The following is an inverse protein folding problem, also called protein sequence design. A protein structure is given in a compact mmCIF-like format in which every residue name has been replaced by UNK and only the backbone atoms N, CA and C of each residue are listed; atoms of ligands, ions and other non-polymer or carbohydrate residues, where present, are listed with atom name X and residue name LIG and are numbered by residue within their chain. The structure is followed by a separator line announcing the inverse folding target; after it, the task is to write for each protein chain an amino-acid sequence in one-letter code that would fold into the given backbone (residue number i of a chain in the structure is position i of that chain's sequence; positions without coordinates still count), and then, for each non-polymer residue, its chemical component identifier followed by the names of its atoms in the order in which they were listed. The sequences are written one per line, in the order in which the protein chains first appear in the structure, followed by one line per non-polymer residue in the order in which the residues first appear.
data_IF_692979044689
#
_entry.id   IF_692979044689
#
_cell.length_a   1.000
_cell.length_b   1.000
_cell.length_c   1.000
_cell.angle_alpha   90.00
_cell.angle_beta   90.00
_cell.angle_gamma   90.00
#
_symmetry.space_group_name_H-M   'P 1'
#
loop_
_entity.id
_entity.type
_entity.pdbx_description
1 polymer ?
#
# COMPACT_ATOMS: atom_id res chain seq x y z
N UNK A 1 -3.01 -13.32 -9.17
CA UNK A 1 -1.93 -13.43 -8.42
C UNK A 1 -1.67 -14.66 -8.06
N UNK A 2 -2.52 -15.91 -7.58
CA UNK A 2 -2.47 -17.28 -7.04
C UNK A 2 -1.70 -18.26 -8.19
N UNK A 3 -2.29 -18.28 -9.78
CA UNK A 3 -1.21 -18.87 -10.60
C UNK A 3 -0.25 -18.64 -10.82
N UNK A 4 0.68 -17.24 -10.66
CA UNK A 4 1.73 -17.06 -11.31
C UNK A 4 2.58 -17.22 -10.04
N UNK A 5 1.78 -17.34 -8.67
CA UNK A 5 2.52 -17.92 -7.57
C UNK A 5 3.10 -19.09 -7.62
N UNK A 6 1.91 -20.11 -8.13
CA UNK A 6 2.19 -21.47 -8.17
C UNK A 6 3.14 -21.85 -8.96
N UNK A 7 3.05 -21.47 -10.66
CA UNK A 7 3.79 -21.38 -11.47
C UNK A 7 5.48 -20.78 -11.04
N UNK A 8 5.81 -20.20 -10.07
CA UNK A 8 7.22 -19.83 -9.37
C UNK A 8 7.44 -20.64 -8.65
N UNK A 9 6.55 -21.63 -7.30
CA UNK A 9 6.32 -22.36 -6.63
C UNK A 9 6.94 -23.87 -7.15
N UNK A 10 6.64 -24.09 -8.38
CA UNK A 10 6.12 -25.48 -9.06
C UNK A 10 8.25 -25.46 -9.63
N UNK A 11 8.47 -24.60 -10.36
CA UNK A 11 9.94 -24.14 -11.07
C UNK A 11 11.10 -25.28 -10.04
N UNK A 12 10.80 -26.48 -10.51
CA UNK A 12 11.88 -27.32 -8.84
C UNK A 12 13.62 -26.77 -9.95
N UNK A 13 14.11 -25.62 -9.36
CA UNK A 13 15.24 -24.66 -9.54
C UNK A 13 15.73 -24.71 -8.51
N UNK A 14 17.33 -24.98 -8.09
CA UNK A 14 17.56 -24.68 -6.24
C UNK A 14 18.15 -23.78 -6.28
N UNK A 15 18.37 -22.68 -7.63
CA UNK A 15 18.55 -20.98 -7.94
C UNK A 15 17.34 -20.57 -8.61
N UNK A 16 16.81 -19.44 -7.43
CA UNK A 16 15.77 -18.22 -8.30
C UNK A 16 16.59 -17.45 -9.10
N UNK A 17 16.39 -17.80 -10.56
CA UNK A 17 16.88 -17.18 -11.62
C UNK A 17 15.93 -16.05 -11.92
N UNK A 18 14.70 -16.11 -11.14
CA UNK A 18 13.75 -14.74 -11.45
C UNK A 18 12.86 -14.63 -10.24
N UNK A 19 12.70 -13.22 -10.19
CA UNK A 19 11.99 -12.65 -8.65
C UNK A 19 10.36 -11.98 -10.30
N UNK A 20 9.41 -12.68 -8.85
CA UNK A 20 7.89 -12.01 -9.71
C UNK A 20 7.96 -11.26 -8.34
N UNK A 21 7.51 -9.53 -8.60
CA UNK A 21 7.25 -8.60 -7.53
C UNK A 21 5.85 -8.23 -8.12
N UNK A 22 4.94 -8.50 -6.76
CA UNK A 22 3.26 -8.53 -7.19
C UNK A 22 3.68 -7.08 -6.02
N UNK A 23 2.36 -6.16 -7.02
CA UNK A 23 2.11 -4.85 -6.36
C UNK A 23 0.87 -4.55 -5.83
N UNK A 24 0.30 -4.84 -5.09
CA UNK A 24 -1.51 -4.41 -4.65
C UNK A 24 -1.46 -2.90 -4.39
N UNK A 25 -2.58 -2.10 -4.82
CA UNK A 25 -2.47 -0.94 -4.72
C UNK A 25 -4.05 -0.86 -4.31
N UNK A 26 -4.42 -0.31 -3.01
CA UNK A 26 -6.02 -0.16 -2.70
C UNK A 26 -5.97 -1.35 -2.09
N UNK A 27 -5.24 -2.31 -1.44
CA UNK A 27 -5.45 -3.34 -0.78
C UNK A 27 -6.03 -3.99 -0.23
N UNK A 28 -6.57 -2.66 0.78
CA UNK A 28 -7.88 -2.60 1.79
C UNK A 28 -9.10 -3.16 0.76
N UNK A 29 -9.04 -3.30 -0.11
CA UNK A 29 -10.01 -3.54 -1.41
C UNK A 29 -10.34 -4.99 -1.52
N UNK A 30 -8.89 -6.13 -1.57
CA UNK A 30 -8.44 -7.42 -1.33
C UNK A 30 -8.10 -7.50 -0.46
N UNK A 31 -7.21 -7.33 0.77
CA UNK A 31 -7.19 -7.83 1.83
C UNK A 31 -7.69 -7.72 3.45
N UNK A 32 -9.18 -7.23 2.78
CA UNK A 32 -10.15 -6.92 4.22
C UNK A 32 -11.14 -8.41 4.20
N UNK A 33 -10.95 -8.57 6.02
CA UNK A 33 -12.30 -9.33 6.30
C UNK A 33 -13.72 -8.53 5.90
N UNK A 34 -14.16 -7.54 5.97
CA UNK A 34 -15.62 -7.10 5.65
C UNK A 34 -15.94 -6.94 4.38
N UNK A 35 -15.34 -7.96 3.33
CA UNK A 35 -16.05 -8.07 2.20
C UNK A 35 -17.45 -9.18 2.17
N UNK A 36 -18.91 -7.75 2.34
CA UNK A 36 -20.17 -8.59 2.59
C UNK A 36 -20.31 -8.99 1.24
N UNK A 37 -19.70 -8.60 0.03
CA UNK A 37 -19.89 -9.40 -1.22
C UNK A 37 -19.69 -10.60 -1.99
N UNK A 38 -18.63 -11.06 -0.95
CA UNK A 38 -18.47 -12.46 -1.57
C UNK A 38 -18.53 -13.59 -0.37
N UNK A 39 -18.90 -14.82 -0.81
CA UNK A 39 -18.79 -16.04 0.47
C UNK A 39 -17.64 -15.92 1.45
N UNK A 40 -18.27 -16.54 2.76
CA UNK A 40 -16.87 -16.69 3.50
C UNK A 40 -15.86 -17.61 2.89
N UNK A 41 -15.91 -18.14 2.06
CA UNK A 41 -14.77 -19.60 1.74
C UNK A 41 -14.01 -19.08 0.80
N UNK A 42 -14.75 -17.94 0.02
CA UNK A 42 -14.20 -17.26 -1.19
C UNK A 42 -12.93 -16.25 -0.45
N UNK A 43 -13.37 -15.54 0.39
CA UNK A 43 -12.68 -14.62 1.89
C UNK A 43 -11.76 -15.43 2.41
N UNK A 44 -11.89 -16.16 2.75
CA UNK A 44 -10.34 -17.43 3.72
C UNK A 44 -9.36 -17.75 2.84
N UNK A 45 -10.38 -18.40 1.76
CA UNK A 45 -8.75 -18.52 0.74
C UNK A 45 -8.17 -17.46 -0.34
N UNK A 46 -8.63 -16.28 0.19
CA UNK A 46 -8.15 -15.35 -0.61
C UNK A 46 -7.10 -14.54 0.59
N UNK A 47 -7.54 -14.78 1.46
CA UNK A 47 -6.52 -14.12 2.75
C UNK A 47 -5.15 -15.26 3.16
N UNK A 48 -5.75 -16.68 3.08
CA UNK A 48 -4.92 -17.65 3.33
C UNK A 48 -3.82 -17.80 1.93
N UNK A 49 -4.33 -17.42 0.25
CA UNK A 49 -3.12 -17.37 -0.30
C UNK A 49 -2.38 -16.27 -0.47
N UNK A 50 -2.53 -14.89 0.38
CA UNK A 50 -1.74 -13.80 0.77
C UNK A 50 -0.93 -13.89 2.04
N UNK A 51 -1.35 -14.65 2.84
CA UNK A 51 -0.96 -15.02 3.97
C UNK A 51 0.52 -15.94 3.80
N UNK A 52 -0.16 -16.61 2.54
CA UNK A 52 1.29 -17.70 2.20
C UNK A 52 2.23 -17.18 1.26
N UNK A 53 1.53 -16.52 0.46
CA UNK A 53 2.48 -15.40 -0.36
C UNK A 53 3.95 -14.90 0.69
N UNK A 54 3.15 -14.23 1.74
CA UNK A 54 3.93 -13.42 2.78
C UNK A 54 4.95 -14.35 3.30
N UNK A 55 4.68 -15.14 3.76
CA UNK A 55 5.69 -16.32 4.54
C UNK A 55 6.30 -16.96 3.87
N UNK A 56 5.98 -17.34 2.71
CA UNK A 56 7.05 -18.31 1.78
C UNK A 56 7.32 -17.76 0.42
N UNK A 57 7.03 -16.76 -0.13
CA UNK A 57 7.18 -15.98 -1.34
C UNK A 57 8.60 -15.73 -1.80
N UNK A 58 9.61 -15.54 -0.71
CA UNK A 58 10.84 -15.04 -0.84
C UNK A 58 11.61 -16.52 -0.95
N UNK A 59 11.60 -17.49 -0.55
CA UNK A 59 11.65 -19.03 -1.21
C UNK A 59 11.84 -19.06 -2.40
N UNK A 60 10.85 -18.60 -3.08
CA UNK A 60 10.72 -18.71 -4.44
C UNK A 60 10.44 -17.39 -5.29
N UNK A 61 11.70 -16.45 -5.03
CA UNK A 61 11.70 -15.34 -5.66
C UNK A 61 10.08 -14.75 -5.84
N UNK A 62 9.66 -14.56 -4.81
CA UNK A 62 8.52 -14.14 -5.04
C UNK A 62 8.10 -12.86 -3.45
N UNK A 63 7.85 -11.67 -4.01
CA UNK A 63 7.93 -10.26 -3.02
C UNK A 63 6.43 -9.33 -3.18
N UNK A 64 6.17 -9.65 -2.66
CA UNK A 64 4.61 -8.63 -2.21
C UNK A 64 5.06 -7.20 -1.68
N UNK A 65 4.08 -6.15 -2.56
CA UNK A 65 4.31 -5.26 -2.05
C UNK A 65 2.93 -4.23 -1.75
N UNK A 66 2.39 -3.84 -0.37
CA UNK A 66 1.08 -3.80 -0.49
C UNK A 66 1.06 -1.95 -0.12
N UNK A 67 0.11 -1.07 -1.33
CA UNK A 67 -0.02 0.03 -0.32
C UNK A 67 -1.56 -0.14 -0.24
N UNK A 68 -1.86 1.24 0.57
CA UNK A 68 -3.34 1.66 1.21
C UNK A 68 -3.08 2.83 1.77
N UNK A 69 -4.55 3.32 1.80
CA UNK A 69 -4.97 4.34 2.61
C UNK A 69 -5.47 3.94 3.75
N UNK A 70 -5.85 2.93 4.35
CA UNK A 70 -6.79 2.45 5.39
C UNK A 70 -5.99 1.15 5.86
N UNK A 71 -4.84 1.46 6.24
CA UNK A 71 -4.66 -0.08 6.68
C UNK A 71 -5.36 -0.84 8.16
N UNK A 72 -6.48 -0.09 9.10
CA UNK A 72 -7.36 -0.65 9.84
C UNK A 72 -8.30 -1.50 8.99
N UNK A 73 -8.73 -1.37 8.04
CA UNK A 73 -9.44 -2.26 7.12
C UNK A 73 -8.64 -3.72 6.61
N UNK A 74 -7.48 -3.76 6.21
CA UNK A 74 -6.88 -4.54 5.80
C UNK A 74 -6.64 -5.38 7.17
N UNK A 75 -6.62 -6.93 6.90
CA UNK A 75 -6.40 -7.97 7.89
C UNK A 75 -4.75 -8.29 9.05
N UNK A 76 -5.06 -7.92 10.01
CA UNK A 76 -4.15 -7.12 10.89
C UNK A 76 -3.19 -8.67 11.01
N UNK A 77 -3.43 -10.06 10.99
CA UNK A 77 -3.26 -11.05 10.60
C UNK A 77 -1.62 -10.88 9.55
N UNK A 78 -2.29 -10.00 8.48
CA UNK A 78 -1.45 -9.67 7.34
C UNK A 78 -0.55 -8.61 7.33
N UNK A 79 -0.77 -7.90 7.94
CA UNK A 79 0.25 -6.28 8.64
C UNK A 79 1.28 -6.94 8.99
N UNK A 80 0.65 -7.71 10.27
CA UNK A 80 1.95 -7.99 11.32
C UNK A 80 3.01 -8.59 10.41
N UNK A 81 2.64 -9.89 9.36
CA UNK A 81 3.52 -10.52 8.62
C UNK A 81 4.71 -9.87 7.81
N UNK A 82 3.98 -8.73 7.24
CA UNK A 82 5.13 -7.86 6.42
C UNK A 82 6.48 -8.09 7.20
N UNK A 83 7.30 -7.29 6.29
CA UNK A 83 8.71 -7.52 6.79
C UNK A 83 9.53 -6.10 6.72
N UNK A 84 8.66 -5.29 6.40
CA UNK A 84 9.43 -3.25 6.07
C UNK A 84 7.80 -2.94 5.87
N UNK A 85 7.69 -1.48 6.20
CA UNK A 85 6.97 -0.54 5.83
C UNK A 85 7.10 1.04 6.23
N UNK A 86 6.72 1.70 5.10
CA UNK A 86 6.83 2.74 4.54
C UNK A 86 5.33 3.30 5.13
N UNK A 87 5.61 3.96 6.28
CA UNK A 87 4.43 4.71 7.29
C UNK A 87 3.96 5.88 6.77
N UNK A 88 3.26 6.77 5.73
CA UNK A 88 3.56 7.78 5.26
C UNK A 88 1.55 8.68 6.54
N UNK A 89 1.56 10.26 6.33
CA UNK A 89 0.91 10.65 7.30
C UNK A 89 -0.47 9.68 7.59
N UNK A 90 -1.06 9.70 8.74
CA UNK A 90 -2.44 8.80 9.08
C UNK A 90 -2.94 10.16 10.26
N UNK A 91 -3.79 10.20 9.74
CA UNK A 91 -4.89 10.65 10.87
C UNK A 91 -5.91 10.36 11.78
N UNK A 92 -6.35 9.04 11.02
CA UNK A 92 -7.59 8.60 11.71
C UNK A 92 -7.00 8.09 12.80
N UNK A 93 -7.50 7.53 13.68
CA UNK A 93 -7.15 7.12 15.09
C UNK A 93 -7.37 5.24 15.13
N UNK A 94 -8.26 5.20 14.12
CA UNK A 94 -8.26 3.90 14.60
C UNK A 94 -6.85 2.82 12.88
N UNK A 95 -6.59 3.85 12.71
CA UNK A 95 -5.81 3.35 11.64
C UNK A 95 -4.28 3.39 12.28
N UNK A 96 -4.34 4.42 13.18
CA UNK A 96 -2.96 4.68 14.14
C UNK A 96 -2.59 3.72 15.27
N UNK A 97 -4.20 3.14 15.99
CA UNK A 97 -4.00 1.88 17.05
C UNK A 97 -3.81 1.01 16.15
N UNK A 98 -4.17 0.20 15.01
CA UNK A 98 -3.96 -0.74 14.41
C UNK A 98 -2.47 -1.09 13.97
N UNK A 99 -1.65 0.48 13.06
CA UNK A 99 -0.40 0.35 13.05
C UNK A 99 0.40 0.09 14.45
N UNK A 100 0.08 0.80 15.63
CA UNK A 100 0.47 0.22 16.99
C UNK A 100 0.52 -0.87 17.24
N UNK A 101 -0.44 -1.41 17.13
CA UNK A 101 -0.79 -2.89 17.40
C UNK A 101 -0.13 -3.69 16.65
N UNK A 102 0.15 -3.64 15.69
CA UNK A 102 0.17 -4.51 14.43
C UNK A 102 1.56 -4.35 13.84
N UNK A 103 2.56 -3.55 14.32
CA UNK A 103 4.09 -2.99 13.78
C UNK A 103 4.63 -3.16 15.30
N UNK A 104 5.35 -4.33 15.38
CA UNK A 104 6.19 -4.74 16.66
C UNK A 104 7.58 -3.60 16.82
N UNK A 105 7.80 -3.03 15.62
CA UNK A 105 9.04 -2.26 15.49
C UNK A 105 8.89 -0.79 15.53
N UNK A 106 7.47 -0.37 15.97
CA UNK A 106 7.22 1.22 15.81
C UNK A 106 7.75 1.57 17.43
N UNK A 107 8.40 2.59 17.91
CA UNK A 107 8.38 3.17 18.78
C UNK A 107 7.72 4.23 19.10
N UNK A 108 7.11 4.16 20.40
CA UNK A 108 6.01 5.82 20.73
C UNK A 108 6.43 6.99 20.10
N UNK A 109 7.74 7.06 20.02
CA UNK A 109 7.79 8.78 19.10
C UNK A 109 7.56 8.33 17.72
N UNK A 110 7.53 7.56 16.92
CA UNK A 110 7.23 7.64 15.97
C UNK A 110 5.91 7.61 15.64
N UNK A 111 4.90 6.47 16.09
CA UNK A 111 3.46 6.76 16.21
C UNK A 111 3.18 7.93 16.55
N UNK A 112 3.62 8.89 17.40
CA UNK A 112 3.37 10.38 17.69
C UNK A 112 3.31 11.46 16.80
N UNK A 113 4.54 10.45 15.84
CA UNK A 113 5.39 11.44 14.71
C UNK A 113 4.22 11.88 13.70
N UNK A 114 3.34 10.67 13.07
CA UNK A 114 2.37 9.82 12.24
C UNK A 114 1.46 10.78 11.86
N UNK A 115 0.82 11.38 12.91
CA UNK A 115 -0.31 12.51 12.25
C UNK A 115 0.22 13.62 11.54
N UNK A 116 1.30 14.14 11.89
CA UNK A 116 1.90 15.44 11.68
C UNK A 116 3.02 15.24 10.81
N UNK A 117 3.04 14.33 10.04
CA UNK A 117 4.70 14.26 9.32
C UNK A 117 3.85 15.14 8.18
N UNK A 118 5.18 15.74 7.06
CA UNK A 118 4.90 16.41 6.27
C UNK A 118 4.34 15.41 4.92
N UNK A 119 4.00 16.53 3.98
CA UNK A 119 3.85 15.69 3.19
C UNK A 119 5.12 14.99 1.80
N UNK A 120 5.00 13.93 1.46
CA UNK A 120 6.00 12.87 1.03
C UNK A 120 7.31 12.87 2.37
N UNK A 121 7.00 12.72 3.42
CA UNK A 121 7.64 12.21 4.47
C UNK A 121 7.10 10.80 4.98
N UNK A 122 7.70 9.93 5.25
CA UNK A 122 7.31 8.84 6.04
C UNK A 122 7.73 7.83 7.18
N UNK A 123 7.79 6.88 8.22
CA UNK A 123 8.56 6.16 8.99
C UNK A 123 8.62 5.07 8.06
N UNK A 124 10.03 5.06 8.08
CA UNK A 124 10.79 3.22 7.54
C UNK A 124 10.53 2.69 9.10
N UNK A 125 10.53 1.40 8.90
CA UNK A 125 10.26 0.50 9.78
C UNK A 125 10.39 -0.94 9.77
N UNK A 126 10.96 -1.98 10.12
CA UNK A 126 11.48 -3.18 9.93
C UNK A 126 12.34 -3.54 9.81
N UNK A 127 12.79 -5.06 8.94
CA UNK A 127 14.01 -5.75 8.80
C UNK A 127 14.92 -4.49 8.39
N UNK A 128 15.00 -3.87 7.60
CA UNK A 128 15.54 -3.09 6.52
C UNK A 128 16.17 -1.62 7.47
N UNK A 129 15.95 -1.40 8.33
CA UNK A 129 16.05 -0.86 9.34
C UNK A 129 16.22 -1.14 11.19
N UNK A 130 17.23 -1.00 11.65
CA UNK A 130 17.61 -1.56 13.43
C UNK A 130 16.43 -0.66 14.24
N UNK A 131 16.12 0.73 14.07
CA UNK A 131 15.16 1.29 14.13
C UNK A 131 14.61 2.26 13.17
N UNK A 132 13.47 2.52 13.57
CA UNK A 132 12.22 3.91 13.17
C UNK A 132 13.02 4.86 12.72
N UNK A 133 13.18 5.29 11.12
CA UNK A 133 13.56 6.34 10.40
C UNK A 133 12.59 6.95 10.06
N UNK A 134 12.91 8.45 10.07
CA UNK A 134 11.93 9.71 9.73
C UNK A 134 12.25 9.29 8.35
N UNK A 135 11.88 9.26 6.88
CA UNK A 135 12.33 9.87 6.05
C UNK A 135 11.43 11.20 4.93
N UNK A 136 12.20 11.69 4.18
CA UNK A 136 11.50 12.64 3.16
C UNK A 136 11.52 11.92 2.08
N UNK A 137 11.31 11.73 1.15
CA UNK A 137 11.02 11.46 -0.49
C UNK A 137 11.00 12.27 -1.27
N UNK A 138 12.01 12.65 -1.64
CA UNK A 138 12.13 13.56 -2.73
C UNK A 138 11.18 13.74 -4.16
N UNK A 139 10.77 14.67 -4.19
CA UNK A 139 9.31 14.79 -5.17
C UNK A 139 10.09 14.13 -6.93
N UNK A 140 9.37 13.45 -7.77
CA UNK A 140 9.45 12.95 -8.85
C UNK A 140 9.80 14.44 -9.80
N UNK A 141 10.72 14.73 -10.73
CA UNK A 141 11.01 15.84 -11.81
C UNK A 141 10.05 15.84 -12.32
N UNK A 142 9.36 16.70 -13.08
CA UNK A 142 8.12 17.32 -13.84
C UNK A 142 8.13 16.13 -15.08
N UNK A 143 8.92 15.74 -15.38
CA UNK A 143 9.11 15.05 -16.85
C UNK A 143 8.85 13.29 -16.26
N UNK A 144 8.78 12.94 -14.89
CA UNK A 144 8.53 11.56 -14.78
C UNK A 144 7.46 11.51 -13.68
N UNK A 145 6.89 12.68 -13.68
CA UNK A 145 5.62 12.40 -13.36
C UNK A 145 4.30 11.99 -13.85
N UNK A 146 3.13 11.48 -13.33
CA UNK A 146 2.37 10.79 -13.99
C UNK A 146 1.68 11.84 -14.60
N UNK A 147 1.13 11.92 -16.10
CA UNK A 147 0.05 12.76 -16.64
C UNK A 147 -1.37 12.15 -15.94
N UNK A 148 -1.94 13.04 -14.67
CA UNK A 148 -2.81 13.06 -14.32
C UNK A 148 -3.91 14.20 -15.40
N UNK A 149 -4.83 13.53 -16.38
CA UNK A 149 -5.64 14.12 -17.25
C UNK A 149 -6.89 14.65 -15.80
N UNK A 150 -6.18 15.95 -15.24
CA UNK A 150 -6.91 16.28 -14.36
C UNK A 150 -7.62 17.76 -14.95
N UNK A 151 -8.55 17.60 -15.06
CA UNK A 151 -9.64 19.37 -16.19
C UNK A 151 -9.38 19.65 -15.13
N UNK A 152 -9.11 21.01 -15.26
CA UNK A 152 -8.50 22.41 -14.77
C UNK A 152 -10.08 23.00 -14.54
N UNK A 153 -11.36 22.68 -12.88
CA UNK A 153 -12.65 22.91 -13.92
C UNK A 153 -12.87 24.71 -13.34
N UNK A 154 -11.50 25.02 -13.04
CA UNK A 154 -11.41 26.99 -12.99
C UNK A 154 -11.50 27.10 -14.27
N UNK A 155 -10.37 26.90 -15.06
CA UNK A 155 -10.60 27.00 -16.58
C UNK A 155 -11.62 26.90 -17.39
N UNK A 156 -12.11 25.68 -17.19
CA UNK A 156 -13.56 25.11 -18.06
C UNK A 156 -14.66 25.94 -17.42
N UNK A 157 -14.38 26.48 -16.29
CA UNK A 157 -15.72 27.41 -16.17
C UNK A 157 -15.51 28.92 -16.54
N UNK A 158 -14.20 29.45 -16.17
CA UNK A 158 -14.05 30.98 -17.32
C UNK A 158 -14.37 30.63 -18.39
N UNK A 159 -14.25 29.61 -19.26
CA UNK A 159 -14.37 29.81 -21.13
C UNK A 159 -15.56 29.72 -21.17
N UNK A 160 -16.21 28.77 -20.46
CA UNK A 160 -17.81 28.86 -20.76
C UNK A 160 -18.74 30.35 -20.18
N UNK A 161 -17.68 31.15 -19.38
CA UNK A 161 -18.71 32.61 -19.12
C UNK A 161 -18.02 33.84 -20.47
N UNK A 162 -16.97 33.35 -21.06
CA UNK A 162 -16.89 34.22 -21.96
C UNK A 162 -17.71 34.00 -23.50
N UNK A 163 -18.09 32.41 -23.79
CA UNK A 163 -18.83 32.30 -24.96
C UNK A 163 -20.05 32.46 -24.81
N UNK A 164 -21.18 32.85 -23.14
CA UNK A 164 -22.20 33.22 -23.10
C UNK A 164 -22.14 34.93 -23.34
N UNK A 165 -21.22 35.37 -22.84
CA UNK A 165 -21.28 36.76 -23.17
C UNK A 165 -21.25 37.34 -24.74
N UNK A 166 -21.25 37.09 -26.19
CA UNK A 166 -20.89 37.95 -27.14
C UNK A 166 -21.88 37.31 -28.15
N UNK A 167 -23.13 36.58 -27.34
CA UNK A 167 -24.60 36.25 -27.96
C UNK A 167 -25.94 37.76 -27.69
N UNK A 168 -25.41 38.87 -27.12
CA UNK A 168 -26.60 39.85 -26.67
C UNK A 168 -25.85 40.95 -27.68
#
# INVERSE_FOLDING_TARGET
SYKYYQEHKNKKSDVVTSSLNIIIDEAHNILSYDSTRESQDWKDFRLETFEEIIKEGRKFGVFLTIASQRPSDISATIISQLHNYLIHRLINNRDLEMVEKAIAYLDKISIESLPILPAGACVLSGIIADLPLILQVDPLSKEEQPESQTIDLTKSWLDKSTEEGEQT
#
